data_IF_408607525443
#
_entry.id   IF_408607525443
#
_cell.length_a   1.000
_cell.length_b   1.000
_cell.length_c   1.000
_cell.angle_alpha   90.00
_cell.angle_beta   90.00
_cell.angle_gamma   90.00
#
_symmetry.space_group_name_H-M   'P 1'
#
loop_
_entity.id
_entity.type
_entity.pdbx_description
1 polymer ?
#
# COMPACT_ATOMS: atom_id res chain seq x y z
N UNK A 1 8.20 27.17 4.91
CA UNK A 1 7.69 26.34 5.34
C UNK A 1 6.64 25.34 4.83
N UNK A 2 7.51 23.95 5.00
CA UNK A 2 7.13 23.06 4.80
C UNK A 2 5.78 22.66 4.80
N UNK A 3 5.07 22.18 4.25
CA UNK A 3 4.04 21.65 4.31
C UNK A 3 3.70 20.63 5.32
N UNK A 4 2.10 20.61 6.06
CA UNK A 4 2.49 19.74 6.91
C UNK A 4 2.72 18.22 6.19
N UNK A 5 3.12 17.40 6.61
CA UNK A 5 2.92 15.90 6.29
C UNK A 5 1.71 15.32 6.51
N UNK A 6 0.81 15.04 6.09
CA UNK A 6 -0.71 15.01 5.56
C UNK A 6 -0.96 13.34 5.50
N UNK A 7 -0.45 12.89 7.33
CA UNK A 7 -0.55 11.67 7.05
C UNK A 7 -1.90 10.90 7.27
N UNK A 8 -1.92 9.93 5.72
CA UNK A 8 -3.77 9.66 5.60
C UNK A 8 -4.28 8.79 6.79
N UNK A 9 -3.17 8.20 7.43
CA UNK A 9 -3.28 7.20 8.57
C UNK A 9 -2.21 6.82 9.19
N UNK A 10 -2.41 6.52 10.62
CA UNK A 10 -1.16 5.83 11.25
C UNK A 10 -1.01 4.37 10.63
N UNK A 11 0.31 4.36 10.76
CA UNK A 11 0.28 2.96 10.83
C UNK A 11 0.03 1.73 11.14
N UNK A 12 -0.54 1.79 12.47
CA UNK A 12 -2.02 0.54 12.56
C UNK A 12 -3.08 0.67 11.96
N UNK A 13 -3.66 1.67 12.04
CA UNK A 13 -4.99 2.28 10.97
C UNK A 13 -5.15 1.35 9.92
N UNK A 14 -3.36 2.02 9.07
CA UNK A 14 -3.36 1.46 7.49
C UNK A 14 -3.41 -0.21 7.58
N UNK A 15 -2.38 -0.79 8.34
CA UNK A 15 -2.47 -2.25 8.57
C UNK A 15 -4.17 -3.01 9.11
N UNK A 16 -4.86 -1.94 9.77
CA UNK A 16 -6.47 -2.26 10.52
C UNK A 16 -7.17 -2.83 8.98
N UNK A 17 -6.74 -1.48 8.16
CA UNK A 17 -7.76 -1.37 7.14
C UNK A 17 -7.41 -2.40 5.98
N UNK A 18 -5.85 -2.38 5.47
CA UNK A 18 -5.37 -3.74 4.71
C UNK A 18 -5.96 -5.36 5.09
N UNK A 19 -5.67 -5.90 6.25
CA UNK A 19 -6.21 -6.83 6.75
C UNK A 19 -7.62 -6.89 6.56
N UNK A 20 -8.71 -5.65 6.73
CA UNK A 20 -9.80 -6.16 6.34
C UNK A 20 -10.05 -6.48 5.22
N UNK A 21 -9.94 -5.11 4.20
CA UNK A 21 -9.71 -5.73 2.79
C UNK A 21 -9.34 -7.13 2.51
N UNK A 22 -8.18 -7.82 2.55
CA UNK A 22 -7.67 -8.71 2.14
C UNK A 22 -8.40 -10.11 2.70
N UNK A 23 -9.27 -9.56 4.00
CA UNK A 23 -9.83 -10.90 4.60
C UNK A 23 -11.44 -10.91 3.98
N UNK A 24 -11.86 -9.87 3.40
CA UNK A 24 -12.89 -9.98 2.17
C UNK A 24 -12.48 -10.58 1.23
N UNK A 25 -11.56 -10.49 0.57
CA UNK A 25 -10.82 -11.25 -0.85
C UNK A 25 -10.32 -12.65 -0.26
N UNK A 26 -10.25 -12.65 0.59
CA UNK A 26 -9.51 -14.25 1.35
C UNK A 26 -10.89 -15.19 1.16
N UNK A 27 -11.90 -14.51 1.66
CA UNK A 27 -13.17 -15.64 2.31
C UNK A 27 -13.89 -15.24 1.61
N UNK A 28 -14.32 -14.46 0.09
CA UNK A 28 -15.50 -14.60 -0.42
C UNK A 28 -15.05 -13.70 -2.15
N UNK A 29 -13.87 -14.56 -2.11
CA UNK A 29 -13.61 -14.69 -3.87
C UNK A 29 -13.47 -13.31 -4.98
N UNK A 30 -14.14 -13.63 -5.92
CA UNK A 30 -14.06 -11.72 -6.74
C UNK A 30 -15.16 -11.22 -6.29
N UNK A 31 -16.14 -11.80 -5.45
CA UNK A 31 -17.26 -10.65 -4.93
C UNK A 31 -16.62 -9.83 -3.45
N UNK A 32 -15.37 -10.67 -3.12
CA UNK A 32 -14.88 -10.00 -1.73
C UNK A 32 -14.39 -8.31 -2.08
N UNK A 33 -13.87 -8.42 -3.30
CA UNK A 33 -12.94 -7.44 -4.05
C UNK A 33 -14.25 -6.46 -4.49
N UNK A 34 -15.58 -6.69 -4.55
CA UNK A 34 -16.50 -5.41 -4.40
C UNK A 34 -17.51 -5.03 -3.44
N UNK A 35 -16.98 -5.35 -2.27
CA UNK A 35 -16.64 -5.12 -0.87
C UNK A 35 -16.13 -4.64 -0.49
N UNK A 36 -14.78 -4.42 -0.84
CA UNK A 36 -13.75 -3.24 -0.27
C UNK A 36 -13.60 -1.97 -0.62
N UNK A 37 -13.61 -1.18 0.61
CA UNK A 37 -13.74 -0.04 0.52
C UNK A 37 -12.79 0.84 -0.36
N UNK A 38 -12.86 1.82 -0.63
CA UNK A 38 -11.70 2.80 -1.21
C UNK A 38 -10.36 3.20 -0.06
N UNK A 39 -10.84 2.85 0.79
CA UNK A 39 -9.63 3.12 2.41
C UNK A 39 -9.41 1.91 2.12
N UNK A 40 -9.37 0.78 1.85
CA UNK A 40 -9.00 -0.78 2.24
C UNK A 40 -8.39 -0.82 1.20
N UNK A 41 -8.37 -1.01 0.01
CA UNK A 41 -7.95 -0.54 -1.68
C UNK A 41 -6.42 -0.27 -1.10
N UNK A 42 -6.87 1.52 -0.87
CA UNK A 42 -5.84 2.23 -1.02
C UNK A 42 -4.42 1.80 0.34
N UNK A 43 -5.35 1.18 1.74
CA UNK A 43 -4.29 0.61 2.48
C UNK A 43 -3.30 -0.48 1.72
N UNK A 44 -4.34 -1.74 1.16
CA UNK A 44 -3.43 -2.84 1.00
C UNK A 44 -2.62 -2.16 -0.19
N UNK A 45 -2.49 -1.29 -1.27
CA UNK A 45 -1.59 -0.43 -1.81
C UNK A 45 -0.31 0.10 -1.11
N UNK A 46 -0.80 0.63 0.04
CA UNK A 46 0.15 1.53 0.13
C UNK A 46 0.96 0.52 1.22
N UNK A 47 0.68 -0.85 1.84
CA UNK A 47 1.54 -1.61 2.60
C UNK A 47 2.44 -1.79 1.47
N UNK A 48 1.93 -2.57 -0.09
CA UNK A 48 2.65 -2.82 -1.10
C UNK A 48 3.81 -2.07 -1.43
N UNK A 49 3.39 -0.68 -1.37
CA UNK A 49 4.60 0.42 -1.91
C UNK A 49 5.48 0.55 -0.82
N UNK A 50 5.33 0.01 0.32
CA UNK A 50 5.83 0.22 1.63
C UNK A 50 7.05 -1.39 1.95
N UNK A 51 6.40 -2.34 1.70
CA UNK A 51 7.26 -3.07 1.03
C UNK A 51 8.33 -3.48 0.07
N UNK A 52 8.01 -2.56 -1.60
CA UNK A 52 8.75 -2.49 -2.48
C UNK A 52 7.97 -3.49 -3.53
N UNK A 53 6.57 -3.81 -3.37
CA UNK A 53 5.70 -4.51 -4.03
C UNK A 53 4.80 -3.60 -4.95
N UNK A 54 5.44 -3.55 -5.83
CA UNK A 54 4.77 -2.56 -7.12
C UNK A 54 5.13 -3.25 -8.42
N UNK A 55 4.42 -2.33 -9.69
CA UNK A 55 4.23 -2.73 -10.80
C UNK A 55 5.98 -2.26 -11.09
N UNK A 56 6.74 -3.23 -12.07
CA UNK A 56 8.10 -2.23 -12.52
C UNK A 56 7.67 -1.64 -13.43
N UNK A 57 7.50 -0.04 -12.83
CA UNK A 57 6.94 0.61 -14.36
C UNK A 57 8.81 1.08 -15.36
N UNK A 58 8.49 1.13 -16.15
CA UNK A 58 9.71 1.26 -17.09
C UNK A 58 10.38 2.48 -17.29
N UNK A 59 10.36 3.55 -16.08
CA UNK A 59 10.10 4.95 -15.99
C UNK A 59 11.56 5.29 -14.64
N UNK A 60 11.30 4.43 -13.80
CA UNK A 60 12.26 4.72 -12.45
C UNK A 60 13.42 3.89 -12.78
N UNK A 61 14.42 4.94 -12.78
CA UNK A 61 16.12 4.44 -12.79
C UNK A 61 16.23 3.62 -11.62
N UNK A 62 16.37 2.46 -11.68
CA UNK A 62 17.10 1.91 -9.68
C UNK A 62 18.35 2.93 -9.42
N UNK A 63 17.64 3.60 -8.52
CA UNK A 63 18.80 4.15 -7.55
C UNK A 63 19.79 3.44 -7.15
N UNK A 64 21.06 3.30 -7.56
CA UNK A 64 21.74 2.07 -7.24
C UNK A 64 22.80 3.29 -6.15
N UNK A 65 21.99 3.24 -5.33
CA UNK A 65 22.40 3.37 -3.81
C UNK A 65 23.73 2.12 -2.85
N UNK A 66 24.69 1.98 -4.08
CA UNK A 66 26.11 1.15 -4.27
C UNK A 66 26.68 2.13 -3.55
N UNK A 67 27.15 2.03 -1.84
CA UNK A 67 28.19 2.94 -1.30
C UNK A 67 28.54 1.69 -0.42
N UNK A 68 29.86 1.01 -1.16
CA UNK A 68 30.73 0.46 -0.78
C UNK A 68 32.15 1.03 -1.47
N UNK A 69 32.60 2.29 -0.83
CA UNK A 69 34.06 2.19 -0.71
C UNK A 69 34.60 2.53 0.58
#
# INVERSE_FOLDING_TARGET
MNAPEIDRWSREEMLRLAANGVAKVDLLGPRGTTLCSMDEIAAMAAVCALNGIGPRLLSTPHSTGDKHV
#
